data_IF_284254389901
#
_entry.id   IF_284254389901
#
_cell.length_a   1.000
_cell.length_b   1.000
_cell.length_c   1.000
_cell.angle_alpha   90.00
_cell.angle_beta   90.00
_cell.angle_gamma   90.00
#
_symmetry.space_group_name_H-M   'P 1'
#
loop_
_entity.id
_entity.type
_entity.pdbx_description
1 polymer ?
#
# COMPACT_ATOMS: atom_id res chain seq x y z
N UNK A 1 -11.43 1.07 -25.75
CA UNK A 1 -12.79 1.03 -24.12
C UNK A 1 -11.82 1.71 -23.06
N UNK A 2 -10.61 0.61 -22.92
CA UNK A 2 -9.66 0.77 -21.62
C UNK A 2 -8.53 2.19 -21.24
N UNK A 3 -8.02 2.20 -22.98
CA UNK A 3 -7.40 3.09 -23.14
C UNK A 3 -8.25 4.58 -22.85
N UNK A 4 -8.88 5.00 -23.00
CA UNK A 4 -9.60 6.22 -23.00
C UNK A 4 -10.44 6.22 -21.81
N UNK A 5 -10.75 5.10 -20.57
CA UNK A 5 -10.39 5.51 -19.53
C UNK A 5 -9.59 5.77 -18.72
N UNK A 6 -8.13 5.32 -19.18
CA UNK A 6 -6.81 5.39 -18.87
C UNK A 6 -6.76 7.01 -19.31
N UNK A 7 -6.94 7.59 -20.30
CA UNK A 7 -6.86 9.00 -20.48
C UNK A 7 -7.63 10.28 -19.67
N UNK A 8 -8.95 9.64 -19.90
CA UNK A 8 -9.65 10.28 -18.64
C UNK A 8 -9.25 10.03 -16.92
N UNK A 9 -8.67 9.27 -16.64
CA UNK A 9 -8.54 9.25 -15.24
C UNK A 9 -7.06 9.79 -15.28
N UNK A 10 -6.22 10.12 -16.21
CA UNK A 10 -4.87 10.55 -16.54
C UNK A 10 -5.04 12.29 -15.89
N UNK A 11 -6.41 12.35 -16.88
CA UNK A 11 -6.74 14.02 -17.03
C UNK A 11 -7.35 14.71 -15.62
N UNK A 12 -7.77 13.65 -14.75
CA UNK A 12 -8.16 13.79 -13.29
C UNK A 12 -7.27 13.40 -12.12
N UNK A 13 -6.06 13.19 -12.65
CA UNK A 13 -4.63 12.78 -11.80
C UNK A 13 -4.09 14.39 -11.13
N UNK A 14 -4.33 15.12 -12.28
CA UNK A 14 -3.75 16.83 -11.67
C UNK A 14 -4.71 17.28 -10.58
N UNK A 15 -6.04 16.62 -11.10
CA UNK A 15 -7.33 17.24 -9.63
C UNK A 15 -6.53 16.49 -8.25
N UNK A 16 -6.21 15.47 -8.36
CA UNK A 16 -5.53 14.83 -7.18
C UNK A 16 -3.96 14.95 -6.36
N UNK A 17 -3.55 15.80 -7.73
CA UNK A 17 -2.06 16.01 -7.43
C UNK A 17 -1.23 16.36 -6.21
N UNK A 18 -2.08 17.16 -5.41
CA UNK A 18 -1.56 17.94 -4.00
C UNK A 18 -2.04 16.80 -3.29
N UNK A 19 -2.91 16.38 -3.44
CA UNK A 19 -3.29 14.80 -2.41
C UNK A 19 -1.80 13.78 -2.42
N UNK A 20 -1.59 13.54 -3.76
CA UNK A 20 -0.44 12.79 -3.68
C UNK A 20 0.88 12.90 -3.27
N UNK A 21 1.02 14.51 -3.73
CA UNK A 21 1.83 15.37 -2.87
C UNK A 21 2.32 15.25 -2.21
N UNK A 22 1.13 15.62 -1.09
CA UNK A 22 1.21 15.77 0.86
C UNK A 22 1.39 14.01 1.13
N UNK A 23 1.31 13.23 0.70
CA UNK A 23 1.08 11.90 0.86
C UNK A 23 2.05 11.41 0.51
N UNK A 24 3.71 11.77 -0.51
CA UNK A 24 4.30 11.76 -0.70
C UNK A 24 5.94 11.91 0.18
N UNK A 25 5.42 13.20 0.44
CA UNK A 25 6.22 13.92 1.49
C UNK A 25 6.16 13.53 2.66
N UNK A 26 4.83 13.07 3.67
CA UNK A 26 4.42 12.29 4.56
C UNK A 26 5.20 10.92 4.34
N UNK A 27 4.66 10.22 3.36
CA UNK A 27 6.01 9.03 3.12
C UNK A 27 7.35 9.06 3.58
N UNK A 28 7.93 10.22 2.61
CA UNK A 28 9.57 10.82 2.21
C UNK A 28 9.89 11.06 4.38
N UNK A 29 9.53 11.74 4.98
CA UNK A 29 9.50 12.01 6.14
C UNK A 29 9.53 10.67 7.43
N UNK A 30 8.80 10.15 7.10
CA UNK A 30 8.36 8.76 7.76
C UNK A 30 9.95 7.35 7.64
N UNK A 31 10.02 7.71 5.94
CA UNK A 31 11.33 6.37 5.57
C UNK A 31 12.14 7.26 6.18
N UNK A 32 12.56 8.76 5.93
CA UNK A 32 13.45 9.03 6.59
C UNK A 32 14.04 9.26 7.84
N UNK A 33 13.07 9.18 8.76
CA UNK A 33 13.65 8.75 10.32
C UNK A 33 14.85 8.06 10.73
N UNK A 34 14.69 7.02 9.58
CA UNK A 34 16.24 5.52 9.71
C UNK A 34 17.02 6.26 9.83
N UNK A 35 17.41 7.53 9.44
CA UNK A 35 18.74 8.78 9.42
C UNK A 35 19.04 8.97 10.76
N UNK A 36 18.39 9.17 11.84
CA UNK A 36 18.45 9.40 12.70
C UNK A 36 18.87 8.50 14.17
N UNK A 37 18.57 7.25 13.45
CA UNK A 37 19.12 5.82 14.12
C UNK A 37 20.69 5.50 14.54
N UNK A 38 21.66 6.82 13.60
CA UNK A 38 23.35 6.41 13.46
C UNK A 38 24.16 6.12 14.72
N UNK A 39 23.56 6.45 15.52
CA UNK A 39 23.81 5.96 16.86
C UNK A 39 25.07 4.99 17.22
N UNK A 40 24.68 3.90 16.57
CA UNK A 40 25.87 2.64 17.02
C UNK A 40 25.76 0.93 16.34
N UNK A 41 25.15 0.86 15.36
CA UNK A 41 23.99 -0.38 15.01
C UNK A 41 24.57 -0.66 13.27
N UNK A 42 25.48 0.04 12.93
CA UNK A 42 25.27 -0.31 11.38
C UNK A 42 26.61 -1.67 10.90
N UNK A 43 26.75 -2.66 11.63
CA UNK A 43 27.30 -4.02 11.39
C UNK A 43 26.72 -5.36 11.11
N UNK A 44 25.39 -5.54 10.84
CA UNK A 44 24.63 -6.81 10.48
C UNK A 44 23.21 -6.40 9.71
N UNK A 45 23.21 -7.01 8.73
CA UNK A 45 22.29 -7.06 7.57
C UNK A 45 20.59 -7.05 8.16
N UNK A 46 20.76 -7.69 9.43
CA UNK A 46 19.33 -7.66 10.24
C UNK A 46 18.85 -6.62 10.57
N UNK A 47 20.08 -5.62 11.02
CA UNK A 47 19.79 -4.73 11.42
C UNK A 47 19.10 -3.11 10.55
N UNK A 48 19.41 -3.60 9.13
CA UNK A 48 19.48 -2.42 8.49
C UNK A 48 17.61 -3.11 7.86
N UNK A 49 17.51 -4.13 8.20
CA UNK A 49 16.24 -4.82 7.82
C UNK A 49 15.02 -4.34 8.87
N UNK A 50 15.61 -4.14 9.89
CA UNK A 50 14.77 -3.91 11.32
C UNK A 50 14.53 -1.78 10.84
N UNK A 51 15.49 -1.71 10.76
CA UNK A 51 16.24 -0.05 9.94
C UNK A 51 15.00 0.58 9.08
N UNK A 52 14.88 -0.14 7.96
CA UNK A 52 14.12 0.58 6.70
C UNK A 52 12.49 -0.39 6.55
N UNK A 53 12.27 -1.49 7.54
CA UNK A 53 10.80 -1.76 7.92
C UNK A 53 10.16 -1.73 9.50
N UNK A 54 10.29 -0.72 9.97
CA UNK A 54 9.63 -0.42 11.26
C UNK A 54 8.58 -0.71 11.17
N UNK A 55 8.15 -1.84 11.89
CA UNK A 55 6.58 -1.79 12.27
C UNK A 55 5.48 -0.75 12.48
N UNK A 56 6.20 -0.49 13.82
CA UNK A 56 5.85 0.96 14.55
C UNK A 56 5.26 1.89 13.26
N UNK A 57 6.09 2.42 13.03
CA UNK A 57 5.68 3.77 11.80
C UNK A 57 4.90 3.53 10.37
N UNK A 58 5.11 2.10 10.28
CA UNK A 58 4.46 1.41 8.53
C UNK A 58 2.90 1.19 9.61
N UNK A 59 3.20 1.01 10.76
CA UNK A 59 1.66 0.71 11.04
C UNK A 59 0.75 2.67 11.58
N UNK A 60 1.42 3.07 11.99
CA UNK A 60 1.00 4.38 12.84
C UNK A 60 0.85 5.57 11.71
N UNK A 61 2.21 5.11 10.95
CA UNK A 61 2.64 6.29 10.16
C UNK A 61 2.06 6.20 8.58
N UNK A 62 2.90 5.11 7.64
CA UNK A 62 2.60 4.82 6.17
C UNK A 62 1.19 4.42 5.76
N UNK A 63 0.54 3.42 6.72
CA UNK A 63 -0.84 3.01 6.25
C UNK A 63 -1.90 3.77 6.58
N UNK A 64 -1.94 4.49 7.82
CA UNK A 64 -2.78 6.03 8.03
C UNK A 64 -2.74 6.72 6.76
N UNK A 65 -1.43 7.46 6.42
CA UNK A 65 -1.17 8.16 5.35
C UNK A 65 -1.49 7.39 3.68
N UNK A 66 -1.22 6.45 3.43
CA UNK A 66 -1.69 5.86 2.45
C UNK A 66 -3.59 5.75 2.36
N UNK A 67 -3.68 5.32 3.67
CA UNK A 67 -5.32 5.10 3.23
C UNK A 67 -6.07 7.01 3.08
N UNK A 68 -5.60 7.64 4.10
CA UNK A 68 -5.95 8.97 3.69
C UNK A 68 -5.98 9.52 2.29
N UNK A 69 -4.74 9.26 1.50
CA UNK A 69 -4.19 10.01 0.44
C UNK A 69 -5.43 9.03 -0.49
N UNK A 70 -5.48 7.44 -0.56
CA UNK A 70 -6.57 6.86 -1.42
C UNK A 70 -7.92 7.58 -1.45
N UNK A 71 -8.48 7.72 -0.15
CA UNK A 71 -10.11 7.80 -0.26
C UNK A 71 -10.56 8.73 -0.49
N UNK A 72 -9.89 10.10 -0.74
CA UNK A 72 -10.53 11.12 -1.62
C UNK A 72 -10.44 11.09 -3.23
N UNK A 73 -9.70 9.74 -3.26
CA UNK A 73 -9.25 9.77 -4.74
C UNK A 73 -10.22 8.50 -5.34
N UNK A 74 -10.77 7.90 -4.63
CA UNK A 74 -12.10 7.38 -4.91
C UNK A 74 -13.05 8.05 -5.21
N UNK A 75 -13.59 8.39 -6.55
CA UNK A 75 -14.70 9.09 -7.00
C UNK A 75 -14.84 8.70 -8.13
N UNK A 76 -15.74 7.11 -8.43
CA UNK A 76 -16.29 6.76 -9.48
C UNK A 76 -17.35 7.42 -10.05
N UNK A 77 -17.37 8.02 -11.85
CA UNK A 77 -17.82 8.58 -11.98
C UNK A 77 -19.08 8.30 -13.19
N UNK A 78 -20.22 8.04 -12.62
CA UNK A 78 -21.54 7.72 -13.07
C UNK A 78 -21.68 7.72 -14.63
N UNK A 79 -21.09 8.85 -15.08
CA UNK A 79 -21.29 9.52 -16.28
C UNK A 79 -20.70 8.67 -17.33
N UNK A 80 -19.49 7.94 -16.75
CA UNK A 80 -18.72 7.14 -17.59
C UNK A 80 -19.16 5.83 -17.72
N UNK A 81 -20.28 5.38 -17.12
CA UNK A 81 -21.27 4.25 -17.31
C UNK A 81 -22.02 4.54 -18.31
N UNK A 82 -22.85 5.46 -18.77
CA UNK A 82 -23.59 5.81 -19.76
C UNK A 82 -22.59 5.54 -21.01
N UNK A 83 -21.37 6.25 -21.04
CA UNK A 83 -20.87 6.87 -22.39
C UNK A 83 -19.92 5.20 -22.62
N UNK A 84 -19.94 3.94 -22.14
CA UNK A 84 -19.24 2.96 -22.06
C UNK A 84 -20.63 1.84 -22.08
N UNK A 85 -21.55 1.72 -22.11
CA UNK A 85 -22.67 1.14 -21.56
C UNK A 85 -21.99 -0.16 -20.63
N UNK A 86 -21.33 0.21 -19.75
CA UNK A 86 -20.84 -1.20 -19.00
C UNK A 86 -20.05 -0.30 -17.53
N UNK A 87 -20.94 -1.33 -16.61
CA UNK A 87 -20.25 -0.91 -15.21
C UNK A 87 -18.79 -1.67 -15.00
N UNK A 88 -18.22 -2.21 -15.34
CA UNK A 88 -16.94 -2.77 -15.39
C UNK A 88 -15.91 -1.75 -15.30
N UNK A 89 -16.58 -0.76 -16.35
CA UNK A 89 -15.47 0.74 -16.05
C UNK A 89 -15.46 1.77 -14.63
N UNK A 90 -15.95 1.11 -13.67
CA UNK A 90 -16.06 1.85 -12.50
C UNK A 90 -14.99 0.68 -11.31
N UNK A 91 -14.93 -0.44 -11.99
CA UNK A 91 -14.37 -1.35 -11.17
C UNK A 91 -12.53 -0.75 -11.48
N UNK A 92 -12.47 -0.64 -13.07
CA UNK A 92 -11.16 -0.36 -13.41
C UNK A 92 -10.74 0.81 -12.77
N UNK A 93 -11.86 2.11 -12.72
CA UNK A 93 -11.18 3.31 -12.72
C UNK A 93 -10.99 3.18 -10.80
N UNK A 94 -11.64 2.18 -9.83
CA UNK A 94 -10.84 2.20 -8.60
C UNK A 94 -9.73 1.58 -8.75
N UNK A 95 -9.67 0.14 -9.44
CA UNK A 95 -8.50 0.07 -9.36
C UNK A 95 -7.15 0.48 -9.91
N UNK A 96 -7.50 1.36 -10.81
CA UNK A 96 -6.42 2.45 -11.35
C UNK A 96 -6.17 3.24 -10.28
N UNK A 97 -6.94 3.86 -9.33
CA UNK A 97 -6.59 4.76 -8.17
C UNK A 97 -6.04 4.24 -7.49
N UNK A 98 -6.41 2.90 -6.57
CA UNK A 98 -5.71 1.78 -5.68
C UNK A 98 -3.63 1.36 -6.48
N UNK A 99 -3.97 1.31 -7.88
CA UNK A 99 -2.63 1.27 -8.13
C UNK A 99 -1.49 2.51 -8.42
N UNK A 100 -2.21 3.92 -8.51
CA UNK A 100 -1.29 4.53 -8.81
C UNK A 100 -0.86 5.00 -7.13
N UNK A 101 -2.07 5.12 -6.21
CA UNK A 101 -1.63 5.39 -5.26
C UNK A 101 -0.65 4.74 -4.38
N UNK A 102 -0.45 3.07 -4.40
CA UNK A 102 0.32 2.53 -4.43
C UNK A 102 2.07 2.71 -4.60
N UNK A 103 1.47 2.50 -6.66
CA UNK A 103 3.02 2.95 -6.85
C UNK A 103 3.62 4.12 -6.58
N UNK A 104 2.90 5.33 -6.45
CA UNK A 104 3.32 6.45 -5.61
C UNK A 104 4.29 6.21 -4.42
N UNK A 105 3.81 5.47 -3.66
CA UNK A 105 3.91 5.47 -2.13
C UNK A 105 5.22 4.78 -2.34
N UNK A 106 5.19 3.33 -2.50
CA UNK A 106 5.90 2.33 -2.84
C UNK A 106 7.22 2.69 -3.89
N UNK A 107 7.41 3.61 -4.81
CA UNK A 107 8.54 4.39 -5.40
C UNK A 107 8.95 5.38 -4.53
N UNK A 108 8.38 5.96 -3.75
CA UNK A 108 9.09 6.84 -2.78
C UNK A 108 9.74 6.43 -1.48
N UNK A 109 9.09 5.10 -0.91
CA UNK A 109 9.69 4.55 -0.01
C UNK A 109 10.93 4.21 -0.48
N UNK A 110 10.94 3.45 -1.47
CA UNK A 110 12.24 2.74 -1.98
C UNK A 110 13.03 3.33 -2.22
N UNK A 111 12.87 4.94 -2.76
CA UNK A 111 14.06 5.80 -3.22
C UNK A 111 14.24 6.60 -1.78
N UNK A 112 13.47 6.78 -0.81
CA UNK A 112 14.03 7.60 0.54
C UNK A 112 15.13 6.34 1.33
N UNK A 113 14.52 5.29 1.11
CA UNK A 113 15.38 4.06 1.99
C UNK A 113 16.53 3.73 1.37
N UNK A 114 16.75 3.92 0.04
CA UNK A 114 18.35 3.82 -0.54
C UNK A 114 19.09 5.05 0.04
N UNK A 115 18.37 6.08 -0.26
CA UNK A 115 19.18 7.42 0.50
C UNK A 115 19.61 7.16 2.09
N UNK A 116 18.66 6.60 3.16
CA UNK A 116 19.16 6.34 4.27
C UNK A 116 20.53 4.99 4.43
N UNK A 117 20.57 3.87 3.72
CA UNK A 117 21.35 3.35 3.53
C UNK A 117 22.37 3.98 2.85
N UNK A 118 22.28 4.60 1.97
CA UNK A 118 23.83 5.13 1.75
C UNK A 118 24.54 6.73 2.58
N UNK A 119 23.29 7.38 3.41
CA UNK A 119 24.14 8.12 4.36
C UNK A 119 24.47 7.54 5.70
N UNK A 120 23.91 5.98 5.91
CA UNK A 120 24.53 5.52 7.19
C UNK A 120 25.81 4.65 6.87
N UNK A 121 26.52 5.19 5.43
CA UNK A 121 27.49 3.94 5.03
C UNK A 121 27.27 2.82 4.86
N UNK A 122 26.20 1.83 4.93
CA UNK A 122 25.81 0.89 4.69
C UNK A 122 25.65 0.38 3.05
N UNK A 123 26.13 1.22 2.03
CA UNK A 123 26.24 0.82 0.92
C UNK A 123 26.37 -0.68 -0.01
N UNK A 124 27.73 -1.25 1.06
CA UNK A 124 27.96 -2.41 0.99
C UNK A 124 27.59 -3.07 1.20
N UNK A 125 26.51 -3.32 1.74
CA UNK A 125 25.54 -4.24 2.63
C UNK A 125 24.57 -4.55 1.30
N UNK A 126 24.47 -3.59 0.34
CA UNK A 126 22.68 -3.51 -0.36
C UNK A 126 23.10 -4.87 -1.23
N UNK A 127 24.78 -4.90 -1.83
CA UNK A 127 25.10 -6.50 -2.68
C UNK A 127 24.31 -7.65 -2.19
N UNK A 128 24.35 -7.57 -0.82
CA UNK A 128 24.42 -9.25 -0.09
C UNK A 128 22.70 -8.82 0.88
N UNK A 129 22.27 -7.91 0.49
CA UNK A 129 20.66 -7.63 0.90
C UNK A 129 19.68 -7.80 0.10
N UNK A 130 19.98 -6.91 -1.43
CA UNK A 130 19.13 -6.71 -1.95
C UNK A 130 17.86 -7.63 -2.45
N UNK A 131 18.26 -8.93 -2.35
CA UNK A 131 17.09 -10.19 -2.46
C UNK A 131 16.33 -9.76 -1.64
N UNK A 132 16.63 -9.88 -0.61
CA UNK A 132 15.92 -10.00 0.60
C UNK A 132 15.02 -8.46 0.96
N UNK A 133 15.65 -7.01 0.68
CA UNK A 133 14.77 -6.26 0.50
C UNK A 133 13.88 -6.39 0.00
N UNK A 134 13.82 -6.70 -1.49
CA UNK A 134 12.88 -6.37 -2.52
C UNK A 134 11.63 -7.47 -1.94
N UNK A 135 11.89 -8.62 -1.92
CA UNK A 135 10.80 -8.98 -1.31
C UNK A 135 10.44 -8.58 -0.43
N UNK A 136 10.84 -8.10 1.00
CA UNK A 136 10.28 -7.79 1.96
C UNK A 136 9.54 -6.25 1.07
N UNK A 137 10.09 -5.70 0.51
CA UNK A 137 9.10 -4.58 -0.17
C UNK A 137 7.79 -4.62 -0.44
N UNK A 138 8.10 -5.75 -2.23
CA UNK A 138 6.58 -6.88 -2.71
C UNK A 138 5.72 -6.99 -1.50
N UNK A 139 6.11 -7.07 -0.45
CA UNK A 139 5.09 -7.80 0.27
C UNK A 139 4.55 -6.74 1.09
N UNK A 140 5.18 -5.46 1.58
CA UNK A 140 4.32 -4.45 2.26
C UNK A 140 3.81 -3.80 0.81
N UNK A 141 4.63 -3.73 -0.62
CA UNK A 141 3.56 -2.81 -1.56
C UNK A 141 1.59 -3.65 -1.65
N UNK A 142 2.26 -4.77 -1.69
CA UNK A 142 0.92 -6.01 -2.21
C UNK A 142 0.05 -6.13 -0.17
N UNK A 143 0.86 -5.79 0.68
CA UNK A 143 -0.59 -5.26 1.74
C UNK A 143 -1.01 -4.06 1.36
N UNK A 144 -0.40 -2.92 1.67
CA UNK A 144 -0.85 -1.62 0.81
C UNK A 144 -1.75 -1.67 -0.35
N UNK A 145 -1.40 -2.44 -1.00
CA UNK A 145 -2.81 -2.56 -2.27
C UNK A 145 -4.10 -3.82 -1.74
N UNK A 146 -3.96 -4.72 -1.20
CA UNK A 146 -4.86 -5.57 -0.49
C UNK A 146 -5.74 -4.65 0.38
N UNK A 147 -5.57 -3.54 1.34
CA UNK A 147 -5.82 -2.53 2.19
C UNK A 147 -6.57 -1.82 1.73
N UNK A 148 -5.87 -1.02 0.09
CA UNK A 148 -6.54 -0.27 -0.48
C UNK A 148 -7.52 -0.57 -1.13
N UNK A 149 -7.93 -2.30 -1.30
CA UNK A 149 -9.06 -2.64 -2.00
C UNK A 149 -10.21 -2.67 -1.33
N UNK A 150 -9.70 -3.16 -0.06
CA UNK A 150 -10.65 -3.38 1.14
C UNK A 150 -11.38 -1.89 0.98
N UNK A 151 -10.31 -0.91 1.61
CA UNK A 151 -11.41 0.29 1.49
C UNK A 151 -12.03 0.70 0.39
N UNK A 152 -11.38 0.72 -0.54
CA UNK A 152 -12.52 0.96 -2.08
C UNK A 152 -13.69 -0.03 -1.79
N UNK A 153 -14.23 -1.48 -1.60
CA UNK A 153 -14.90 -2.22 -1.50
C UNK A 153 -15.77 -1.48 -0.25
N UNK A 154 -14.91 -1.25 1.01
CA UNK A 154 -16.29 -0.81 1.65
C UNK A 154 -16.78 1.01 1.53
N UNK A 155 -15.94 1.92 0.76
CA UNK A 155 -16.54 2.89 0.01
C UNK A 155 -17.73 2.82 -1.00
N UNK A 156 -17.38 1.54 -1.35
CA UNK A 156 -18.58 1.07 -2.55
C UNK A 156 -19.90 0.47 -1.67
N UNK A 157 -19.90 0.03 -0.58
CA UNK A 157 -20.49 -0.83 -0.24
C UNK A 157 -21.50 0.28 0.83
N UNK A 158 -20.53 0.99 1.99
CA UNK A 158 -21.20 2.10 2.73
C UNK A 158 -21.73 3.48 2.22
N UNK A 159 -21.08 3.54 1.45
CA UNK A 159 -20.85 5.29 0.82
C UNK A 159 -20.16 5.96 1.40
N UNK A 160 -19.41 5.78 2.83
CA UNK A 160 -19.02 6.24 3.91
C UNK A 160 -17.59 6.42 3.51
N UNK A 161 -16.66 7.36 3.59
CA UNK A 161 -15.19 7.49 3.15
C UNK A 161 -14.47 7.38 4.90
N UNK A 162 -15.21 7.89 5.81
CA UNK A 162 -15.26 7.47 7.09
C UNK A 162 -14.98 6.07 7.57
N UNK A 163 -16.15 5.55 7.53
CA UNK A 163 -16.33 4.20 7.56
C UNK A 163 -15.16 2.96 7.07
N UNK A 164 -15.12 3.62 5.65
CA UNK A 164 -14.25 2.51 5.41
C UNK A 164 -12.88 3.13 5.45
N UNK A 165 -12.22 4.21 6.73
CA UNK A 165 -10.85 4.05 6.94
C UNK A 165 -10.86 3.91 8.37
N UNK A 166 -12.10 3.80 9.11
CA UNK A 166 -12.17 3.02 10.41
C UNK A 166 -11.81 1.35 10.44
N UNK A 167 -12.81 0.89 9.43
CA UNK A 167 -12.42 -0.46 9.47
C UNK A 167 -11.07 -0.87 8.76
N UNK A 168 -11.13 -0.41 7.74
CA UNK A 168 -9.76 -0.94 6.98
C UNK A 168 -8.58 -0.61 7.65
N UNK A 169 -8.95 1.08 8.62
CA UNK A 169 -7.58 0.95 9.83
C UNK A 169 -7.53 0.08 11.14
N UNK A 170 -8.72 -0.41 11.44
CA UNK A 170 -8.84 -1.07 12.19
C UNK A 170 -8.65 -2.87 11.71
N UNK A 171 -8.73 -3.57 10.66
CA UNK A 171 -8.50 -4.42 10.13
C UNK A 171 -6.37 -4.17 9.95
N UNK A 172 -6.26 -3.63 10.07
CA UNK A 172 -4.73 -3.09 10.19
C UNK A 172 -4.15 -2.68 11.87
N UNK A 173 -5.31 -2.37 12.47
CA UNK A 173 -4.64 -2.23 13.98
C UNK A 173 -4.97 -3.58 14.43
N UNK A 174 -5.53 -4.52 14.33
CA UNK A 174 -5.97 -6.00 14.38
C UNK A 174 -4.25 -7.15 14.47
N UNK A 175 -4.29 -6.55 12.74
CA UNK A 175 -3.01 -7.17 12.47
C UNK A 175 -1.78 -6.83 13.20
N UNK A 176 -1.38 -5.26 13.27
CA UNK A 176 -0.63 -4.85 14.27
C UNK A 176 -0.43 -5.78 15.55
N UNK A 177 -1.45 -5.60 16.21
CA UNK A 177 -1.72 -6.23 17.27
C UNK A 177 -1.30 -7.55 17.39
N UNK A 178 -1.44 -8.46 16.46
CA UNK A 178 -1.13 -9.68 16.29
C UNK A 178 0.45 -9.71 16.33
N UNK A 179 1.18 -9.12 15.42
CA UNK A 179 2.61 -9.62 15.10
C UNK A 179 3.01 -8.55 16.18
N UNK A 180 2.35 -7.75 17.14
CA UNK A 180 3.17 -7.69 18.89
C UNK A 180 3.00 -8.53 19.50
N UNK A 181 1.67 -9.82 19.52
CA UNK A 181 1.71 -10.45 20.19
C UNK A 181 2.26 -11.83 19.63
N UNK A 182 3.43 -12.03 19.37
CA UNK A 182 3.63 -13.17 18.17
C UNK A 182 3.28 -14.26 17.56
N UNK A 183 1.91 -13.36 17.00
CA UNK A 183 0.97 -14.68 16.36
C UNK A 183 1.41 -14.01 15.04
N UNK A 184 1.00 -14.61 13.97
CA UNK A 184 1.48 -14.60 12.74
C UNK A 184 0.09 -13.41 12.28
N UNK A 185 0.90 -12.99 11.68
CA UNK A 185 -0.30 -11.87 10.60
C UNK A 185 -0.12 -11.36 8.91
N UNK A 186 -0.94 -11.78 8.74
CA UNK A 186 -0.93 -11.38 7.00
C UNK A 186 -0.38 -9.98 6.47
N UNK A 187 -0.56 -8.98 7.37
CA UNK A 187 -0.51 -7.74 6.89
C UNK A 187 1.09 -7.13 7.29
N UNK A 188 1.52 -7.73 8.79
CA UNK A 188 2.69 -7.27 9.12
C UNK A 188 4.02 -8.33 8.90
N UNK A 189 4.02 -9.55 8.58
CA UNK A 189 5.02 -10.61 8.96
C UNK A 189 6.28 -10.16 8.00
N UNK A 190 6.19 -8.73 7.35
CA UNK A 190 7.42 -8.27 6.57
C UNK A 190 9.06 -8.16 7.69
N UNK A 191 8.63 -8.10 8.90
CA UNK A 191 9.73 -8.00 9.91
C UNK A 191 10.01 -9.08 10.24
N UNK A 192 9.24 -10.36 10.38
CA UNK A 192 9.57 -11.48 11.32
C UNK A 192 10.77 -11.56 10.83
N UNK A 193 11.70 -13.05 11.57
CA UNK A 193 12.73 -13.76 11.52
C UNK A 193 12.31 -14.95 10.79
N UNK A 194 11.08 -15.00 9.26
CA UNK A 194 10.79 -16.02 9.35
C UNK A 194 11.68 -16.23 7.59
N UNK A 195 11.85 -17.42 7.44
CA UNK A 195 12.47 -18.28 6.23
C UNK A 195 11.98 -17.01 5.17
N UNK A 196 12.80 -16.88 3.97
CA UNK A 196 12.52 -16.25 3.12
C UNK A 196 10.77 -16.90 2.57
N UNK A 197 10.98 -18.48 2.07
CA UNK A 197 9.80 -19.12 2.00
C UNK A 197 8.64 -18.84 2.24
N UNK A 198 8.87 -19.31 3.56
CA UNK A 198 7.72 -18.47 4.43
C UNK A 198 6.80 -17.44 4.13
N UNK A 199 7.55 -16.30 3.82
CA UNK A 199 7.20 -15.00 3.73
C UNK A 199 6.37 -14.81 1.98
N UNK A 200 7.50 -16.20 1.28
CA UNK A 200 6.88 -16.18 -0.45
C UNK A 200 5.65 -16.64 -0.45
N UNK A 201 5.00 -17.73 0.37
CA UNK A 201 3.71 -18.54 0.74
C UNK A 201 2.72 -17.58 1.34
N UNK A 202 3.26 -16.75 2.11
CA UNK A 202 2.25 -15.69 2.61
C UNK A 202 1.58 -14.77 1.87
N UNK A 203 2.58 -14.70 0.65
CA UNK A 203 2.33 -13.60 -0.34
C UNK A 203 1.74 -14.13 -0.72
N UNK A 204 1.84 -15.42 -1.93
CA UNK A 204 0.81 -16.15 -2.61
C UNK A 204 -0.52 -15.92 -1.87
N UNK A 205 -0.65 -16.06 -0.75
CA UNK A 205 -1.95 -16.07 -0.08
C UNK A 205 -2.84 -14.66 -0.07
N UNK A 206 -2.05 -13.37 -0.20
CA UNK A 206 -2.27 -12.44 -0.20
C UNK A 206 -2.71 -11.89 -1.65
N UNK A 207 -1.72 -12.62 -2.83
CA UNK A 207 -2.24 -12.88 -4.18
C UNK A 207 -3.80 -13.11 -4.68
N UNK A 208 -4.06 -14.30 -3.12
CA UNK A 208 -5.18 -14.87 -3.61
C UNK A 208 -6.27 -13.91 -3.25
N UNK A 209 -6.14 -13.37 -1.96
CA UNK A 209 -7.35 -12.47 -1.41
C UNK A 209 -7.27 -11.34 -2.45
N UNK A 210 -5.91 -10.63 -3.13
CA UNK A 210 -6.24 -9.41 -3.87
C UNK A 210 -7.24 -10.11 -5.06
N UNK A 211 -6.95 -11.47 -5.71
CA UNK A 211 -7.78 -12.02 -6.66
C UNK A 211 -9.50 -11.25 -6.24
N UNK A 212 -9.34 -12.44 -4.93
CA UNK A 212 -10.87 -12.20 -4.32
C UNK A 212 -11.67 -11.14 -4.20
N UNK A 213 -11.19 -10.20 -3.99
CA UNK A 213 -11.20 -8.65 -3.42
C UNK A 213 -11.48 -8.07 -5.12
N UNK A 214 -11.04 -8.07 -5.68
CA UNK A 214 -10.99 -7.68 -7.52
C UNK A 214 -12.92 -7.93 -7.59
N UNK A 215 -12.95 -9.74 -7.61
CA UNK A 215 -14.02 -10.26 -7.96
C UNK A 215 -15.35 -9.61 -6.57
N UNK A 216 -14.83 -9.51 -5.53
CA UNK A 216 -15.93 -8.78 -5.27
C UNK A 216 -16.13 -7.27 -5.22
N UNK A 217 -15.47 -6.96 -5.58
CA UNK A 217 -15.45 -5.76 -6.31
C UNK A 217 -16.20 -5.10 -7.42
N UNK A 218 -15.75 -6.22 -8.35
CA UNK A 218 -16.68 -6.38 -9.62
C UNK A 218 -18.29 -6.73 -9.44
N UNK A 219 -18.58 -7.65 -8.02
CA UNK A 219 -19.80 -8.01 -8.16
C UNK A 219 -20.84 -6.97 -7.22
N UNK A 220 -20.12 -6.06 -6.53
CA UNK A 220 -20.52 -5.36 -5.72
C UNK A 220 -21.31 -3.91 -6.65
N UNK A 221 -20.09 -3.53 -7.67
CA UNK A 221 -20.38 -2.18 -8.69
C UNK A 221 -21.70 -3.12 -9.43
N UNK A 222 -21.54 -4.36 -10.05
CA UNK A 222 -22.96 -5.28 -10.76
C UNK A 222 -24.12 -4.92 -10.58
N UNK A 223 -24.21 -5.20 -8.97
CA UNK A 223 -25.33 -5.58 -8.39
C UNK A 223 -25.81 -4.25 -7.80
N UNK A 224 -25.67 -3.12 -7.83
CA UNK A 224 -25.66 -1.45 -7.29
C UNK A 224 -26.46 -0.65 -8.85
N UNK A 225 -27.72 -0.83 -8.19
CA UNK A 225 -28.55 0.25 -8.70
C UNK A 225 -27.80 1.64 -8.70
N UNK A 226 -26.90 2.04 -9.93
CA UNK A 226 -26.62 3.57 -9.37
C UNK A 226 -27.10 4.91 -10.42
#
# INVERSE_FOLDING_TARGET
>A
MYHNVIRQQNLLTPAFLKVYLVCGLITAIISLTGINLVGGLTSSPEHILVLIFPRYLIFSGLMPTYLLSLLPCIQPRVQDVLLYHSRKIITLQILYRVSISTLLMAGIWSLTNITVITVNGAAYLLETIWLYLLIRAVYLWLACFLLGLIAATIVLATKSKLMAFFVSFGICGLSFFLVISHLPSLFFDFSARNSNPLLLAKGVIMLGLVCFMIALLTAIVNRRDL
#
